data_IF_933471863182
#
_entry.id   IF_933471863182
#
_cell.length_a   1.000
_cell.length_b   1.000
_cell.length_c   1.000
_cell.angle_alpha   90.00
_cell.angle_beta   90.00
_cell.angle_gamma   90.00
#
_symmetry.space_group_name_H-M   'P 1'
#
loop_
_entity.id
_entity.type
_entity.pdbx_description
1 polymer ?
#
# COMPACT_ATOMS: atom_id res chain seq x y z
N UNK A 1 -22.98 -8.10 -7.46
CA UNK A 1 -22.75 -9.36 -8.28
C UNK A 1 -22.78 -10.34 -6.65
N UNK A 2 -23.83 -11.06 -7.41
CA UNK A 2 -24.07 -12.22 -5.82
C UNK A 2 -22.72 -13.57 -6.47
N UNK A 3 -21.93 -14.00 -5.08
CA UNK A 3 -21.49 -15.15 -5.30
C UNK A 3 -22.18 -16.05 -4.31
N UNK A 4 -22.07 -17.59 -5.62
CA UNK A 4 -22.80 -18.51 -5.17
C UNK A 4 -21.78 -20.23 -5.33
N UNK A 5 -20.52 -20.17 -4.55
CA UNK A 5 -19.57 -21.18 -4.61
C UNK A 5 -18.65 -20.80 -6.02
N UNK A 6 -18.26 -21.67 -6.76
CA UNK A 6 -17.43 -21.35 -7.49
C UNK A 6 -17.87 -20.67 -8.95
N UNK A 7 -17.67 -19.18 -9.34
CA UNK A 7 -18.42 -18.70 -10.33
C UNK A 7 -17.78 -17.48 -10.64
N UNK A 8 -17.14 -17.18 -12.51
CA UNK A 8 -16.60 -16.51 -12.55
C UNK A 8 -17.41 -15.36 -12.90
N UNK A 9 -17.16 -14.29 -12.77
CA UNK A 9 -17.65 -12.80 -12.72
C UNK A 9 -17.17 -12.28 -13.56
N UNK A 10 -17.27 -11.41 -14.50
CA UNK A 10 -16.61 -10.47 -15.34
C UNK A 10 -17.35 -8.73 -15.00
N UNK A 11 -16.37 -8.11 -15.17
CA UNK A 11 -16.72 -6.49 -14.62
C UNK A 11 -15.86 -5.62 -15.72
N UNK A 12 -16.80 -4.74 -16.06
CA UNK A 12 -16.08 -3.71 -17.15
C UNK A 12 -15.75 -2.46 -16.28
N UNK A 13 -14.71 -2.01 -16.26
CA UNK A 13 -14.34 -0.53 -15.71
C UNK A 13 -13.27 0.56 -17.21
N UNK A 14 -13.95 1.66 -17.55
CA UNK A 14 -13.42 2.80 -17.98
C UNK A 14 -11.75 3.04 -16.85
N UNK A 15 -10.77 2.63 -17.65
CA UNK A 15 -9.22 3.60 -16.95
C UNK A 15 -9.00 4.49 -17.89
N UNK A 16 -8.68 5.93 -17.43
CA UNK A 16 -8.25 6.54 -17.95
C UNK A 16 -6.58 6.68 -17.73
N UNK A 17 -6.25 6.03 -16.73
CA UNK A 17 -4.89 5.52 -16.06
C UNK A 17 -4.49 4.87 -15.07
N UNK A 18 -3.49 4.24 -14.44
CA UNK A 18 -2.93 3.10 -13.57
C UNK A 18 -4.07 4.03 -12.11
N UNK A 19 -4.45 2.80 -11.48
CA UNK A 19 -5.30 3.56 -10.45
C UNK A 19 -5.15 1.90 -8.94
N UNK A 20 -5.41 2.55 -7.82
CA UNK A 20 -5.59 1.68 -6.99
C UNK A 20 -7.17 1.27 -6.76
N UNK A 21 -7.48 -0.04 -7.01
CA UNK A 21 -8.85 -0.42 -6.92
C UNK A 21 -8.95 -1.32 -6.05
N UNK A 22 -10.11 -1.82 -5.70
CA UNK A 22 -10.38 -2.76 -4.25
C UNK A 22 -11.68 -3.43 -4.72
N UNK A 23 -11.56 -5.25 -4.58
CA UNK A 23 -12.49 -6.11 -4.50
C UNK A 23 -12.77 -6.34 -3.31
N UNK A 24 -14.57 -5.98 -3.15
CA UNK A 24 -15.15 -6.49 -1.78
C UNK A 24 -15.57 -7.48 -1.47
N UNK A 25 -15.97 -7.83 -0.52
CA UNK A 25 -16.60 -9.57 -0.40
C UNK A 25 -17.56 -9.10 0.56
N UNK A 26 -18.74 -8.71 0.44
CA UNK A 26 -19.66 -8.62 1.30
C UNK A 26 -20.32 -9.74 1.57
N UNK A 27 -20.78 -10.39 2.72
CA UNK A 27 -20.42 -11.48 3.59
C UNK A 27 -22.35 -11.91 4.17
N UNK A 28 -22.78 -10.65 3.75
CA UNK A 28 -24.12 -10.23 4.28
C UNK A 28 -24.32 -11.07 6.08
N UNK A 29 -23.34 -10.78 6.62
CA UNK A 29 -23.56 -11.38 8.25
C UNK A 29 -23.57 -10.28 9.00
N UNK A 30 -24.54 -8.97 8.91
CA UNK A 30 -24.19 -7.58 9.30
C UNK A 30 -22.88 -7.12 9.82
N UNK A 31 -21.82 -7.58 9.77
CA UNK A 31 -20.34 -7.01 9.59
C UNK A 31 -20.15 -5.84 8.72
N UNK A 32 -20.02 -4.66 9.22
CA UNK A 32 -19.39 -3.29 8.71
C UNK A 32 -18.25 -3.81 7.91
N UNK A 33 -17.38 -4.83 8.41
CA UNK A 33 -16.26 -5.01 7.90
C UNK A 33 -16.17 -5.97 6.87
N UNK A 34 -15.85 -5.54 5.90
CA UNK A 34 -16.09 -6.69 4.56
C UNK A 34 -14.38 -6.77 4.30
N UNK A 35 -14.38 -8.57 3.94
CA UNK A 35 -12.97 -8.47 3.18
C UNK A 35 -12.53 -7.76 2.09
N UNK A 36 -11.33 -7.15 1.66
CA UNK A 36 -10.46 -6.71 0.41
C UNK A 36 -9.69 -7.10 0.14
N UNK A 37 -9.31 -7.08 -1.23
CA UNK A 37 -8.51 -7.52 -1.88
C UNK A 37 -8.06 -6.06 -2.83
N UNK A 38 -7.02 -5.59 -2.45
CA UNK A 38 -6.26 -4.01 -3.35
C UNK A 38 -5.81 -4.66 -4.41
N UNK A 39 -5.89 -3.80 -5.75
CA UNK A 39 -4.90 -4.42 -6.58
C UNK A 39 -5.05 -3.15 -7.81
N UNK A 40 -4.05 -3.33 -8.24
CA UNK A 40 -3.20 -1.87 -8.99
C UNK A 40 -4.13 -2.06 -10.39
N UNK A 41 -4.79 -1.41 -11.04
CA UNK A 41 -5.54 -1.78 -11.90
C UNK A 41 -5.20 -0.80 -13.14
N UNK A 42 -4.31 -1.54 -14.41
CA UNK A 42 -4.42 -0.53 -16.02
C UNK A 42 -5.25 -1.18 -16.96
N UNK A 43 -5.16 -0.40 -17.88
CA UNK A 43 -5.73 -0.60 -19.28
C UNK A 43 -5.29 -2.10 -19.82
N UNK A 44 -6.02 -3.12 -19.55
CA UNK A 44 -6.27 -4.62 -20.06
C UNK A 44 -6.98 -5.31 -18.97
N UNK A 45 -6.57 -6.91 -19.28
CA UNK A 45 -7.81 -7.95 -18.81
C UNK A 45 -6.78 -8.20 -17.01
N UNK A 46 -7.70 -7.73 -16.26
CA UNK A 46 -7.41 -7.94 -14.85
C UNK A 46 -7.90 -8.94 -14.06
N UNK A 47 -7.52 -10.46 -13.59
CA UNK A 47 -7.86 -11.76 -13.40
C UNK A 47 -7.65 -12.17 -11.92
N UNK A 48 -8.67 -11.86 -10.70
CA UNK A 48 -8.11 -12.61 -9.62
C UNK A 48 -8.91 -13.89 -9.33
N UNK A 49 -7.91 -14.63 -8.80
CA UNK A 49 -9.06 -15.64 -8.46
C UNK A 49 -8.38 -15.96 -7.27
N UNK A 50 -9.32 -16.33 -5.80
CA UNK A 50 -9.35 -16.21 -4.67
C UNK A 50 -10.17 -17.46 -3.83
N UNK A 51 -10.18 -17.37 -2.65
CA UNK A 51 -11.34 -18.57 -1.96
C UNK A 51 -12.44 -17.89 -1.06
N UNK A 52 -13.25 -18.40 -0.94
CA UNK A 52 -14.71 -16.78 -0.21
C UNK A 52 -13.88 -17.39 1.50
N UNK A 53 -13.63 -18.32 1.66
CA UNK A 53 -13.17 -18.21 3.33
C UNK A 53 -11.71 -17.87 3.43
N UNK A 54 -10.89 -17.55 2.60
CA UNK A 54 -9.70 -16.39 2.84
C UNK A 54 -9.59 -15.43 1.28
N UNK A 55 -10.93 -15.04 1.40
CA UNK A 55 -10.70 -13.89 0.50
C UNK A 55 -9.06 -13.03 0.18
N UNK A 56 -8.80 -12.37 0.83
CA UNK A 56 -8.29 -11.68 0.84
C UNK A 56 -6.61 -12.22 0.67
N UNK A 57 -6.66 -13.20 1.99
CA UNK A 57 -5.13 -14.06 2.05
C UNK A 57 -4.96 -14.97 0.70
N UNK A 58 -5.68 -15.55 0.05
CA UNK A 58 -5.59 -16.57 -1.09
C UNK A 58 -5.60 -15.64 -2.36
N UNK A 59 -5.95 -14.19 -2.57
CA UNK A 59 -6.16 -13.78 -3.48
C UNK A 59 -4.74 -14.15 -4.55
N UNK A 60 -4.93 -14.16 -5.64
CA UNK A 60 -3.85 -14.34 -6.83
C UNK A 60 -4.05 -13.33 -7.79
N UNK A 61 -3.61 -12.20 -8.56
CA UNK A 61 -3.83 -11.42 -8.94
C UNK A 61 -3.06 -11.32 -10.44
N UNK A 62 -3.55 -11.25 -11.79
CA UNK A 62 -2.85 -11.95 -12.63
C UNK A 62 -3.36 -10.20 -13.02
N UNK A 63 -2.35 -9.43 -13.79
CA UNK A 63 -2.57 -8.20 -14.25
C UNK A 63 -1.16 -7.49 -14.97
N UNK A 64 -0.90 -6.00 -15.35
CA UNK A 64 0.25 -5.85 -15.90
C UNK A 64 1.00 -5.35 -14.77
N UNK A 65 1.89 -4.55 -15.22
CA UNK A 65 3.16 -3.97 -14.72
C UNK A 65 2.95 -3.51 -13.45
N UNK A 66 1.99 -2.58 -13.27
CA UNK A 66 1.98 -1.95 -12.20
C UNK A 66 1.40 -2.29 -11.12
N UNK A 67 0.87 -3.26 -11.03
CA UNK A 67 0.31 -4.54 -10.32
C UNK A 67 1.19 -5.29 -9.93
N UNK A 68 2.55 -5.85 -10.61
CA UNK A 68 3.55 -6.74 -10.34
C UNK A 68 4.64 -5.67 -9.20
N UNK A 69 4.95 -4.36 -9.64
CA UNK A 69 5.68 -3.68 -8.77
C UNK A 69 5.02 -3.13 -7.62
N UNK A 70 3.06 -3.08 -7.53
CA UNK A 70 2.39 -3.03 -6.40
C UNK A 70 3.03 -4.29 -5.43
N UNK A 71 2.78 -5.62 -5.74
CA UNK A 71 3.24 -6.49 -5.37
C UNK A 71 4.53 -6.96 -4.36
N UNK A 72 5.45 -6.04 -5.12
CA UNK A 72 6.77 -6.04 -4.71
C UNK A 72 6.72 -5.02 -3.62
N UNK A 73 6.31 -4.25 -3.37
CA UNK A 73 6.33 -2.61 -2.73
C UNK A 73 5.71 -3.23 -1.65
N UNK A 74 4.44 -4.07 -1.62
CA UNK A 74 3.38 -4.18 -0.52
C UNK A 74 4.56 -5.41 -0.07
N UNK A 75 5.35 -6.01 -0.31
CA UNK A 75 5.86 -7.24 0.17
C UNK A 75 6.94 -6.98 1.18
N UNK A 76 7.44 -5.36 0.28
CA UNK A 76 8.64 -4.87 1.44
C UNK A 76 8.08 -4.19 2.35
N UNK A 77 6.72 -3.53 2.28
CA UNK A 77 6.20 -3.18 3.63
C UNK A 77 5.90 -3.56 4.52
N UNK A 78 5.36 -4.86 3.95
CA UNK A 78 5.07 -6.04 5.33
C UNK A 78 5.94 -6.44 6.10
N UNK A 79 7.24 -6.18 5.73
CA UNK A 79 8.20 -6.59 6.47
C UNK A 79 8.72 -5.67 7.50
N UNK A 80 8.14 -4.00 7.13
CA UNK A 80 8.31 -3.28 8.40
C UNK A 80 7.13 -3.29 9.73
N UNK A 81 6.16 -3.56 8.76
CA UNK A 81 4.54 -4.05 9.46
C UNK A 81 4.88 -5.40 10.23
N UNK A 82 5.49 -6.25 9.94
CA UNK A 82 5.72 -7.56 10.84
C UNK A 82 6.85 -7.21 12.03
N UNK A 83 7.44 -6.37 11.55
CA UNK A 83 8.49 -5.36 12.87
C UNK A 83 8.27 -4.98 13.52
N UNK A 84 7.06 -3.97 13.40
CA UNK A 84 6.55 -3.18 14.27
C UNK A 84 5.16 -4.29 15.48
N UNK A 85 4.81 -5.30 14.75
CA UNK A 85 4.23 -5.87 15.42
C UNK A 85 4.44 -6.49 16.55
N UNK A 86 6.09 -7.74 15.94
CA UNK A 86 7.02 -7.86 16.60
C UNK A 86 7.50 -6.87 18.37
N UNK A 87 7.61 -5.74 17.91
CA UNK A 87 8.41 -4.65 19.03
C UNK A 87 7.11 -4.66 19.63
N UNK A 88 5.60 -4.53 19.12
CA UNK A 88 4.47 -4.14 20.09
C UNK A 88 4.28 -5.43 20.58
N UNK A 89 4.28 -6.56 20.41
CA UNK A 89 4.52 -7.94 21.07
C UNK A 89 5.62 -7.94 22.28
N UNK A 90 6.39 -7.80 22.24
CA UNK A 90 7.70 -7.25 23.29
C UNK A 90 7.38 -6.41 24.16
N UNK A 91 6.75 -4.95 23.51
CA UNK A 91 6.34 -3.77 24.88
C UNK A 91 5.07 -4.79 25.76
N UNK A 92 4.47 -5.37 25.35
CA UNK A 92 3.40 -5.85 26.13
C UNK A 92 4.15 -7.00 26.71
N UNK A 93 5.54 -7.47 26.87
CA UNK A 93 5.90 -8.51 27.79
C UNK A 93 6.19 -8.07 29.21
N UNK A 94 6.49 -9.08 29.85
CA UNK A 94 7.18 -8.75 31.45
C UNK A 94 8.63 -8.36 31.87
N UNK A 95 9.58 -8.24 30.31
CA UNK A 95 10.41 -6.99 29.75
C UNK A 95 10.27 -6.11 30.35
N UNK A 96 9.36 -5.68 29.35
CA UNK A 96 8.69 -4.51 29.28
C UNK A 96 8.58 -3.56 31.24
N UNK A 97 8.88 -4.19 32.07
CA UNK A 97 8.87 -3.42 33.48
C UNK A 97 10.55 -3.44 33.41
N UNK A 98 11.33 -3.40 32.58
CA UNK A 98 12.85 -2.97 32.82
C UNK A 98 12.78 -1.51 32.01
N UNK A 99 12.99 -0.32 32.28
CA UNK A 99 12.92 0.97 31.69
C UNK A 99 14.35 0.87 30.17
N UNK A 100 15.86 0.22 30.46
CA UNK A 100 16.24 0.11 29.58
C UNK A 100 15.44 -0.96 28.49
N UNK A 101 14.64 -1.99 28.71
CA UNK A 101 14.67 -2.59 27.48
C UNK A 101 13.60 -1.94 26.94
N UNK A 102 12.73 -0.66 27.63
CA UNK A 102 11.38 -0.19 26.98
C UNK A 102 11.83 1.00 26.15
N UNK A 103 13.34 1.70 26.52
CA UNK A 103 14.45 2.53 25.60
C UNK A 103 15.05 1.95 24.35
N UNK A 104 15.24 0.10 24.25
CA UNK A 104 15.92 -0.47 23.27
C UNK A 104 14.45 -0.17 22.39
N UNK A 105 13.49 -0.76 22.68
CA UNK A 105 12.43 -0.72 22.01
C UNK A 105 11.50 0.28 21.05
N UNK A 106 12.04 1.46 21.61
CA UNK A 106 11.40 2.82 21.40
C UNK A 106 12.66 2.88 19.96
N UNK A 107 14.01 2.60 20.81
CA UNK A 107 14.97 3.00 19.44
C UNK A 107 14.74 1.88 18.27
N UNK A 108 14.61 0.51 18.36
CA UNK A 108 14.14 0.01 17.56
C UNK A 108 13.03 0.19 16.50
N UNK A 109 11.71 0.59 16.96
CA UNK A 109 10.89 1.45 16.95
C UNK A 109 10.92 2.44 15.60
N UNK A 110 11.47 3.51 16.43
CA UNK A 110 11.84 4.48 15.34
C UNK A 110 13.01 3.94 14.22
N UNK A 111 14.23 3.41 14.75
CA UNK A 111 14.99 2.85 13.34
C UNK A 111 14.08 2.13 12.24
N UNK A 112 13.09 1.11 12.52
CA UNK A 112 12.17 0.73 11.86
C UNK A 112 11.43 1.68 10.74
N UNK A 113 11.09 2.76 11.36
CA UNK A 113 10.13 3.85 10.96
C UNK A 113 11.54 4.64 10.11
N UNK A 114 12.30 4.94 10.35
CA UNK A 114 13.11 5.44 9.07
C UNK A 114 13.54 4.67 7.89
N UNK A 115 13.77 3.46 8.76
CA UNK A 115 13.98 2.86 7.40
C UNK A 115 13.13 2.37 6.37
N UNK A 116 11.68 1.99 6.68
CA UNK A 116 10.58 2.21 6.40
C UNK A 116 10.29 3.66 5.19
N UNK A 117 10.31 4.74 5.39
CA UNK A 117 10.91 6.20 4.88
C UNK A 117 12.10 6.30 4.20
N UNK A 118 12.99 5.64 4.36
CA UNK A 118 14.04 5.87 3.46
C UNK A 118 13.99 4.42 2.63
N UNK A 119 13.14 3.54 2.49
CA UNK A 119 12.44 2.94 1.29
C UNK A 119 11.46 3.55 0.39
N UNK A 120 10.55 4.01 0.93
CA UNK A 120 9.74 4.93 0.22
C UNK A 120 10.32 5.98 -0.65
N UNK A 121 11.34 6.78 0.00
CA UNK A 121 11.72 8.17 -0.60
C UNK A 121 12.46 7.23 -2.07
N UNK A 122 13.24 6.19 -1.76
CA UNK A 122 14.39 5.42 -2.18
C UNK A 122 13.70 5.03 -3.58
N UNK A 123 12.40 4.37 -3.13
CA UNK A 123 11.60 3.63 -4.45
C UNK A 123 11.27 4.92 -5.40
N UNK A 124 10.36 6.25 -4.69
CA UNK A 124 9.77 7.14 -5.58
C UNK A 124 11.04 7.73 -6.65
N UNK A 125 11.75 8.17 -6.13
CA UNK A 125 13.42 8.81 -6.58
C UNK A 125 14.11 7.60 -7.60
N UNK A 126 13.76 6.96 -7.75
CA UNK A 126 14.01 5.83 -9.10
C UNK A 126 13.17 5.27 -9.46
N UNK A 127 11.68 5.25 -9.40
CA UNK A 127 11.00 5.18 -10.43
C UNK A 127 9.88 6.09 -10.63
N UNK A 128 10.33 7.17 -11.64
CA UNK A 128 9.68 8.25 -11.52
C UNK A 128 8.71 8.67 -12.45
N UNK A 129 8.21 7.40 -13.61
CA UNK A 129 7.27 7.15 -14.39
C UNK A 129 6.66 5.91 -13.72
N UNK A 130 6.54 5.38 -12.44
CA UNK A 130 5.64 4.57 -12.41
C UNK A 130 4.66 5.17 -11.55
N UNK A 131 3.41 4.49 -11.21
CA UNK A 131 1.88 5.03 -10.29
C UNK A 131 1.86 4.96 -9.14
N UNK A 132 2.43 3.24 -8.92
CA UNK A 132 2.61 2.93 -7.40
C UNK A 132 3.99 3.71 -6.84
N UNK A 133 4.90 4.55 -7.00
CA UNK A 133 5.73 5.23 -6.20
C UNK A 133 4.68 6.90 -6.10
N UNK A 134 3.93 6.97 -7.35
CA UNK A 134 3.25 8.08 -7.01
C UNK A 134 2.55 7.40 -5.94
N UNK A 135 1.73 6.89 -6.36
CA UNK A 135 0.64 6.12 -4.68
C UNK A 135 1.48 5.81 -3.50
N UNK A 136 2.72 5.81 -3.19
CA UNK A 136 3.31 5.72 -2.21
C UNK A 136 3.25 7.16 -1.16
N UNK A 137 3.97 8.05 -2.43
CA UNK A 137 3.92 9.22 -2.10
C UNK A 137 2.81 10.02 -1.04
N UNK A 138 1.71 9.92 -2.42
CA UNK A 138 0.34 10.33 -1.72
C UNK A 138 -0.43 9.63 -0.56
N UNK A 139 -0.14 8.48 -0.15
CA UNK A 139 -0.20 7.55 0.74
C UNK A 139 0.00 7.40 2.15
N UNK A 140 1.35 7.72 1.75
CA UNK A 140 2.63 7.33 2.76
C UNK A 140 3.55 8.40 3.20
N UNK A 141 3.36 9.35 2.66
CA UNK A 141 4.06 10.65 2.24
C UNK A 141 4.14 11.41 3.60
N UNK A 142 2.97 11.73 3.94
CA UNK A 142 2.41 12.76 5.08
C UNK A 142 3.45 13.51 6.22
N UNK A 143 4.42 12.16 6.57
CA UNK A 143 5.83 12.21 7.24
C UNK A 143 6.76 12.90 6.70
N UNK A 144 6.71 13.34 5.61
CA UNK A 144 8.15 13.34 4.71
C UNK A 144 7.74 15.30 5.00
N UNK A 145 9.44 15.62 5.17
CA UNK A 145 9.24 16.95 5.26
C UNK A 145 9.04 17.47 3.08
N UNK A 146 7.92 19.14 3.70
CA UNK A 146 7.68 19.62 2.54
C UNK A 146 8.75 19.71 1.66
N UNK A 147 10.00 19.48 1.63
CA UNK A 147 11.39 20.20 0.80
C UNK A 147 11.50 18.55 0.11
N UNK A 148 11.77 17.49 0.88
CA UNK A 148 11.21 16.63 0.34
C UNK A 148 10.24 15.57 -0.28
N UNK A 149 9.37 15.84 -0.44
CA UNK A 149 7.98 16.04 -1.07
C UNK A 149 8.07 16.40 -2.14
N UNK A 150 8.60 17.90 -2.65
CA UNK A 150 8.29 18.60 -3.43
C UNK A 150 9.72 18.34 -4.30
N UNK A 151 10.34 18.20 -3.85
CA UNK A 151 12.09 17.09 -4.63
C UNK A 151 11.59 15.89 -5.41
N UNK A 152 11.10 15.12 -4.64
CA UNK A 152 10.55 14.17 -5.22
C UNK A 152 9.25 13.91 -6.32
N UNK A 153 8.23 15.13 -5.88
CA UNK A 153 7.03 15.54 -6.71
C UNK A 153 7.82 15.77 -8.06
N UNK A 154 8.57 16.92 -7.77
CA UNK A 154 9.18 17.30 -9.23
C UNK A 154 10.37 16.67 -10.11
N UNK A 155 10.98 15.13 -9.45
CA UNK A 155 11.25 14.20 -10.37
C UNK A 155 10.14 13.70 -10.95
N UNK A 156 9.44 13.23 -11.00
CA UNK A 156 8.31 12.29 -11.40
C UNK A 156 7.98 12.74 -12.92
N UNK A 157 7.66 11.93 -13.61
CA UNK A 157 7.32 12.43 -15.42
C UNK A 157 5.83 13.21 -15.21
N UNK A 158 5.75 14.04 -16.27
CA UNK A 158 4.78 14.68 -16.35
C UNK A 158 3.17 13.55 -16.32
N UNK A 159 3.34 12.94 -16.76
CA UNK A 159 2.20 11.60 -16.76
C UNK A 159 1.84 11.44 -15.41
N UNK A 160 2.86 10.90 -14.58
CA UNK A 160 2.57 11.35 -13.44
C UNK A 160 2.49 12.27 -12.51
N UNK A 161 2.57 13.20 -12.75
CA UNK A 161 2.44 14.69 -12.14
C UNK A 161 0.91 14.82 -12.02
N UNK A 162 0.40 14.61 -13.33
CA UNK A 162 -0.94 14.79 -14.41
C UNK A 162 -2.09 13.54 -13.71
N UNK A 163 -1.28 12.54 -13.06
CA UNK A 163 -2.23 11.73 -12.70
C UNK A 163 -3.00 12.17 -11.02
N UNK A 164 -4.13 11.16 -10.77
CA UNK A 164 -4.77 11.37 -9.55
C UNK A 164 -4.22 11.00 -7.99
N UNK A 165 -2.97 10.73 -8.41
CA UNK A 165 -1.61 10.60 -7.62
C UNK A 165 -0.92 11.42 -7.23
N UNK A 166 -0.47 12.44 -8.51
CA UNK A 166 0.23 13.39 -8.72
C UNK A 166 -0.54 14.55 -7.96
N UNK A 167 -1.78 14.85 -8.55
CA UNK A 167 -2.68 15.85 -8.11
C UNK A 167 -3.03 15.97 -6.83
N UNK A 168 -2.99 14.78 -6.07
CA UNK A 168 -3.02 14.49 -4.43
C UNK A 168 -1.71 14.80 -3.67
N UNK A 169 -0.54 14.75 -4.13
CA UNK A 169 0.69 15.29 -3.99
C UNK A 169 0.63 16.55 -3.69
N UNK A 170 0.46 17.07 -5.16
CA UNK A 170 0.39 18.56 -5.86
C UNK A 170 -0.70 19.47 -4.39
N UNK A 171 -1.56 18.79 -4.57
CA UNK A 171 -2.83 19.82 -3.23
C UNK A 171 -2.45 19.49 -1.90
N UNK A 172 -1.19 18.59 -1.20
CA UNK A 172 -0.96 18.15 0.13
C UNK A 172 0.54 19.20 0.37
N UNK A 173 1.35 19.65 -1.36
CA UNK A 173 2.43 20.61 -1.26
C UNK A 173 1.72 22.08 -0.80
N UNK A 174 0.23 22.44 -0.99
CA UNK A 174 -0.19 23.56 -1.30
C UNK A 174 -1.01 23.45 0.45
N UNK A 175 -0.86 22.83 1.19
CA UNK A 175 -1.26 23.14 2.57
C UNK A 175 -0.03 23.61 3.78
#
# INVERSE_FOLDING_TARGET
VQANGTSTYSLGHNLSQPELLYAYLDKNDGSEFNDRIPFFAEPGNIHIETELNAFENKAVITAGSEQTEFEKVQQMLSKFATKDFELLQLSQSEKAKNQKFVDSLIEASNTNNLRRYQFIVNYALTHPENYVAAYLIAEEGDELTPKWRDSIFNSFSEDIKNSSFGQKINSQLSQ
#
